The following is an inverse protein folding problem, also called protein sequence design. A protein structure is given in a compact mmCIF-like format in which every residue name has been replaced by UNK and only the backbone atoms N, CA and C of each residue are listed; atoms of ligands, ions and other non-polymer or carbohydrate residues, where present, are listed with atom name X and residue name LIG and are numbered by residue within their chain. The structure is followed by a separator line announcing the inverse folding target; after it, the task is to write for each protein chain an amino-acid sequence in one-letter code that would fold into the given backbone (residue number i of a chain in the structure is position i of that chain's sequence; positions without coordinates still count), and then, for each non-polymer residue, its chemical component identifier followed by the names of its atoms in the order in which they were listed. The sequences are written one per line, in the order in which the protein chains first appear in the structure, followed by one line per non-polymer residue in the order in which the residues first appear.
data_IF_891251638411
#
_entry.id   IF_891251638411
#
_cell.length_a   1.000
_cell.length_b   1.000
_cell.length_c   1.000
_cell.angle_alpha   90.00
_cell.angle_beta   90.00
_cell.angle_gamma   90.00
#
_symmetry.space_group_name_H-M   'P 1'
#
loop_
_entity.id
_entity.type
_entity.pdbx_description
1 polymer ?
#
# COMPACT_ATOMS: atom_id res chain seq x y z
N UNK A 1 -3.76 -14.48 -17.36
CA UNK A 1 -3.10 -13.27 -16.94
C UNK A 1 -1.60 -13.94 -16.21
N UNK A 2 -0.32 -13.74 -16.80
CA UNK A 2 0.39 -14.64 -15.84
C UNK A 2 0.21 -13.93 -14.41
N UNK A 3 0.04 -14.31 -13.44
CA UNK A 3 0.18 -13.47 -11.92
C UNK A 3 1.58 -13.63 -11.33
N UNK A 4 2.44 -12.39 -11.79
CA UNK A 4 3.57 -12.20 -11.05
C UNK A 4 3.07 -12.14 -9.69
N UNK A 5 3.98 -12.28 -9.07
CA UNK A 5 4.58 -11.70 -7.58
C UNK A 5 4.57 -10.58 -7.53
N UNK A 6 4.02 -9.98 -6.21
CA UNK A 6 4.44 -8.54 -5.99
C UNK A 6 5.61 -8.04 -6.19
N UNK A 7 5.59 -7.01 -7.41
CA UNK A 7 7.20 -6.57 -7.26
C UNK A 7 7.28 -4.62 -6.62
N UNK A 8 8.29 -4.36 -6.42
CA UNK A 8 8.50 -3.10 -6.17
C UNK A 8 7.79 -1.94 -6.78
N UNK A 9 7.66 -2.47 -7.98
CA UNK A 9 7.13 -1.13 -9.30
C UNK A 9 5.73 -1.41 -9.03
N UNK A 10 4.74 -3.10 -8.80
CA UNK A 10 3.45 -2.38 -8.46
C UNK A 10 3.11 -1.96 -7.54
N UNK A 11 3.87 -1.70 -6.07
CA UNK A 11 3.50 -0.89 -5.33
C UNK A 11 3.98 0.71 -5.27
N UNK A 12 4.95 1.18 -6.02
CA UNK A 12 4.93 1.85 -6.71
C UNK A 12 4.12 2.88 -7.76
N UNK A 13 3.73 1.87 -8.32
CA UNK A 13 2.19 2.19 -9.00
C UNK A 13 0.94 2.69 -8.72
N UNK A 14 0.73 1.45 -7.89
CA UNK A 14 -0.49 1.61 -5.93
C UNK A 14 -0.09 3.01 -5.60
N UNK A 15 0.63 3.20 -4.94
CA UNK A 15 0.60 4.60 -4.41
C UNK A 15 0.90 5.81 -5.76
N UNK A 16 1.02 5.97 -6.63
CA UNK A 16 1.13 6.88 -7.80
C UNK A 16 -0.03 6.93 -7.92
N UNK A 17 -1.34 5.64 -8.30
CA UNK A 17 -2.86 6.30 -8.82
C UNK A 17 -2.94 7.01 -7.45
N UNK A 18 -3.02 6.75 -6.82
CA UNK A 18 -3.89 6.95 -5.68
C UNK A 18 -2.71 8.66 -4.41
N UNK A 19 -1.44 8.77 -5.46
CA UNK A 19 -0.32 9.68 -4.80
C UNK A 19 -0.70 11.09 -5.60
N UNK A 20 -0.97 10.84 -6.97
CA UNK A 20 -0.86 12.35 -7.86
C UNK A 20 -1.56 13.58 -6.61
N UNK A 21 -2.45 13.21 -5.52
CA UNK A 21 -3.10 14.38 -4.67
C UNK A 21 -3.22 13.45 -3.51
N UNK A 22 -2.55 13.01 -2.64
CA UNK A 22 -2.86 12.54 -1.45
C UNK A 22 -3.41 13.63 -0.40
N UNK A 23 -2.31 14.68 -0.75
CA UNK A 23 -2.66 16.06 0.05
C UNK A 23 -4.36 16.66 -0.27
N UNK A 24 -5.11 16.22 -1.24
CA UNK A 24 -6.26 16.94 -1.66
C UNK A 24 -7.42 16.08 -0.88
N UNK A 25 -7.34 14.96 -0.66
CA UNK A 25 -7.77 13.77 0.12
C UNK A 25 -7.91 14.17 1.38
N UNK A 26 -7.64 14.75 1.86
CA UNK A 26 -7.98 15.78 3.26
C UNK A 26 -8.78 16.60 3.12
N UNK A 27 -9.53 16.92 2.03
CA UNK A 27 -10.85 17.90 1.80
C UNK A 27 -12.04 17.24 1.60
N UNK A 28 -12.30 15.83 1.52
CA UNK A 28 -13.45 15.56 0.91
C UNK A 28 -14.20 15.28 2.56
N UNK A 29 -15.19 16.03 2.79
CA UNK A 29 -16.11 15.66 3.68
C UNK A 29 -17.19 14.23 3.40
N UNK A 30 -16.67 13.18 2.71
CA UNK A 30 -17.12 12.66 2.39
C UNK A 30 -17.31 11.41 3.75
N UNK A 31 -18.48 10.77 3.81
CA UNK A 31 -18.45 9.30 4.91
C UNK A 31 -17.90 8.54 4.97
N UNK A 32 -17.09 8.28 3.69
CA UNK A 32 -16.35 7.15 3.14
C UNK A 32 -14.91 7.48 3.01
N UNK A 33 -14.07 6.44 3.79
CA UNK A 33 -12.81 6.28 4.12
C UNK A 33 -11.81 6.14 2.90
N UNK A 34 -11.54 7.06 2.32
CA UNK A 34 -11.51 7.40 0.98
C UNK A 34 -9.44 6.64 0.73
N UNK A 35 -9.17 6.23 1.78
CA UNK A 35 -7.63 5.00 1.50
C UNK A 35 -7.95 3.76 1.50
N UNK A 36 -9.57 3.53 2.07
CA UNK A 36 -10.01 1.98 2.22
C UNK A 36 -9.63 1.10 0.47
N UNK A 37 -9.84 1.69 -0.29
CA UNK A 37 -9.46 0.76 -1.40
C UNK A 37 -8.11 0.41 -1.91
N UNK A 38 -7.18 1.46 -1.48
CA UNK A 38 -5.80 1.64 -1.34
C UNK A 38 -5.00 0.57 -0.61
N UNK A 39 -6.08 0.56 0.96
CA UNK A 39 -5.70 0.08 1.70
C UNK A 39 -5.97 -2.06 1.54
N UNK A 40 -7.11 -1.86 0.89
CA UNK A 40 -7.60 -3.69 1.22
C UNK A 40 -6.80 -3.98 -0.75
N UNK A 41 -6.60 -3.29 -1.69
CA UNK A 41 -5.14 -3.28 -2.28
C UNK A 41 -3.97 -3.74 -1.95
N UNK A 42 -3.10 -2.75 -1.21
CA UNK A 42 -2.40 -3.52 -0.57
C UNK A 42 -1.98 -4.44 0.47
N UNK A 43 -2.96 -4.84 1.12
CA UNK A 43 -2.97 -6.15 1.86
C UNK A 43 -3.02 -7.26 0.68
N UNK A 44 -4.16 -6.97 0.17
CA UNK A 44 -3.76 -8.11 -1.35
C UNK A 44 -2.98 -8.75 -1.86
N UNK A 45 -1.72 -7.37 -2.00
CA UNK A 45 -0.55 -7.71 -2.80
C UNK A 45 0.36 -8.15 -1.31
N UNK A 46 0.36 -7.81 -0.42
CA UNK A 46 1.25 -8.10 0.85
C UNK A 46 1.36 -9.70 1.15
N UNK A 47 -0.41 -10.31 0.98
CA UNK A 47 -0.41 -12.18 1.14
C UNK A 47 0.18 -12.62 0.33
N UNK A 48 0.65 -11.90 -0.94
CA UNK A 48 1.06 -12.99 -1.69
C UNK A 48 2.66 -12.84 -1.45
N UNK A 49 3.66 -14.38 -1.53
CA UNK A 49 5.02 -14.72 -1.12
C UNK A 49 5.68 -14.33 -2.44
N UNK A 50 5.59 -13.06 -2.56
CA UNK A 50 7.12 -12.36 -3.22
C UNK A 50 8.31 -11.89 -2.80
N UNK A 51 9.50 -11.54 -3.82
CA UNK A 51 11.04 -11.36 -2.74
C UNK A 51 10.66 -9.95 -2.40
N UNK A 52 10.34 -9.29 -2.80
CA UNK A 52 9.70 -7.73 -2.75
C UNK A 52 9.16 -7.74 -0.88
N UNK A 53 8.12 -8.89 -0.94
CA UNK A 53 7.40 -8.63 0.47
C UNK A 53 7.98 -9.79 1.80
N UNK A 54 8.87 -10.20 1.08
CA UNK A 54 10.26 -11.28 1.88
C UNK A 54 10.90 -10.04 2.37
N UNK A 55 11.37 -8.85 1.87
CA UNK A 55 11.85 -7.90 1.99
C UNK A 55 11.69 -6.80 3.07
N UNK A 56 10.85 -6.78 3.08
CA UNK A 56 9.77 -5.88 3.98
C UNK A 56 9.72 -6.26 5.35
N UNK A 57 9.57 -5.21 6.63
CA UNK A 57 9.14 -6.04 7.89
C UNK A 57 8.32 -7.03 7.79
N UNK A 58 8.26 -7.77 8.74
CA UNK A 58 7.54 -9.40 8.97
C UNK A 58 6.32 -9.11 9.09
N UNK A 59 5.90 -7.83 10.14
CA UNK A 59 4.63 -7.07 10.77
C UNK A 59 3.70 -7.32 9.41
N UNK A 60 4.43 -6.45 8.45
CA UNK A 60 2.92 -6.38 7.59
C UNK A 60 2.68 -7.57 6.78
N UNK A 61 3.55 -8.63 6.64
CA UNK A 61 2.80 -10.05 5.84
C UNK A 61 1.95 -10.57 7.51
N UNK A 62 2.43 -10.50 8.42
CA UNK A 62 1.46 -11.29 9.53
C UNK A 62 0.41 -10.61 10.03
N UNK A 63 0.41 -9.06 9.52
CA UNK A 63 -1.00 -8.44 10.24
C UNK A 63 -1.85 -8.29 8.79
N UNK A 64 -1.26 -8.57 7.32
CA UNK A 64 -2.19 -8.86 6.24
C UNK A 64 -2.89 -10.03 6.26
N UNK A 65 -2.11 -11.17 6.67
CA UNK A 65 -2.49 -12.47 6.67
C UNK A 65 -3.63 -12.79 7.46
N UNK A 66 -3.38 -12.00 9.02
CA UNK A 66 -4.42 -12.04 9.85
C UNK A 66 -5.84 -11.45 9.44
N UNK A 67 -6.09 -10.17 9.06
CA UNK A 67 -6.55 -9.24 8.44
C UNK A 67 -7.83 -10.22 7.38
N UNK A 68 -7.02 -10.83 6.17
CA UNK A 68 -7.37 -11.67 5.19
C UNK A 68 -7.94 -12.60 5.70
N UNK A 69 -7.45 -13.64 6.98
CA UNK A 69 -8.13 -14.01 7.81
C UNK A 69 -9.54 -13.78 8.41
N UNK A 70 -9.86 -12.58 8.85
CA UNK A 70 -10.94 -12.32 9.92
C UNK A 70 -10.20 -12.55 11.30
N UNK A 71 -9.31 -12.09 11.22
CA UNK A 71 -8.50 -11.98 12.97
C UNK A 71 -9.32 -11.26 13.84
N UNK A 72 -9.98 -11.25 14.64
CA UNK A 72 -10.90 -10.30 15.42
C UNK A 72 -10.07 -9.27 16.22
N UNK A 73 -8.98 -9.61 16.87
CA UNK A 73 -8.17 -8.12 17.41
C UNK A 73 -7.51 -7.24 15.95
N UNK A 74 -6.98 -8.21 14.84
CA UNK A 74 -6.48 -7.38 13.84
C UNK A 74 -7.55 -6.22 13.14
N UNK A 75 -8.92 -7.02 12.86
CA UNK A 75 -10.35 -6.38 12.33
C UNK A 75 -10.81 -4.77 13.60
N UNK A 76 -10.72 -5.73 14.53
CA UNK A 76 -11.04 -4.35 16.02
C UNK A 76 -9.42 -2.97 15.63
N UNK A 77 -8.82 -3.49 15.69
CA UNK A 77 -7.41 -2.60 15.10
C UNK A 77 -7.69 -1.44 14.13
N UNK A 78 -7.56 -2.66 12.85
CA UNK A 78 -7.55 -1.83 11.40
C UNK A 78 -9.25 -1.34 11.29
N UNK A 79 -9.61 -1.15 11.51
CA UNK A 79 -11.25 -0.97 11.61
C UNK A 79 -11.34 0.44 12.23
N UNK A 80 -10.40 1.27 12.69
CA UNK A 80 -9.77 2.43 12.66
C UNK A 80 -9.15 2.87 11.55
N UNK A 81 -9.77 3.88 10.67
CA UNK A 81 -9.06 4.55 10.05
C UNK A 81 -7.59 5.07 9.89
N UNK A 82 -7.15 5.76 10.92
CA UNK A 82 -6.33 6.11 11.40
C UNK A 82 -5.07 5.52 11.52
N UNK A 83 -5.65 3.93 11.96
CA UNK A 83 -4.53 2.65 11.86
C UNK A 83 -4.01 1.92 10.86
N UNK A 84 -5.36 2.50 9.56
CA UNK A 84 -4.63 1.87 8.24
C UNK A 84 -4.63 2.85 7.34
N UNK A 85 -4.09 4.03 8.02
CA UNK A 85 -3.37 5.27 7.69
C UNK A 85 -1.81 5.25 7.45
N UNK A 86 -1.37 5.32 9.37
CA UNK A 86 -0.50 4.96 10.00
C UNK A 86 0.33 3.66 9.28
N UNK A 87 -0.16 2.51 9.04
CA UNK A 87 0.04 0.98 8.16
C UNK A 87 0.57 1.34 6.51
N UNK A 88 -0.44 2.40 5.93
CA UNK A 88 -0.04 2.86 4.63
C UNK A 88 1.19 3.86 4.63
N UNK A 89 1.49 5.03 5.78
CA UNK A 89 2.23 5.59 5.54
C UNK A 89 3.63 5.05 5.48
N UNK A 90 3.77 4.02 6.77
CA UNK A 90 4.95 2.88 6.90
C UNK A 90 5.19 2.45 5.67
N UNK A 91 4.27 1.58 4.77
CA UNK A 91 4.83 0.79 3.82
C UNK A 91 5.06 1.56 2.74
N UNK A 92 4.41 2.97 2.38
CA UNK A 92 4.88 3.68 1.70
C UNK A 92 6.54 4.25 1.83
N UNK A 93 6.87 4.81 3.05
CA UNK A 93 7.51 4.72 2.85
C UNK A 93 9.39 3.90 2.93
N UNK A 94 8.42 2.51 3.14
CA UNK A 94 9.38 1.75 2.95
C UNK A 94 9.37 1.48 1.57
N UNK A 95 9.02 1.45 0.85
CA UNK A 95 8.76 0.98 -0.59
C UNK A 95 9.38 2.06 -1.26
N UNK A 96 9.08 3.43 -1.09
CA UNK A 96 10.62 4.51 -1.38
C UNK A 96 11.65 4.27 -1.17
N UNK A 97 12.07 4.07 0.42
CA UNK A 97 13.29 3.47 0.60
C UNK A 97 13.87 2.78 -0.19
N UNK A 98 12.92 1.55 -0.62
CA UNK A 98 13.50 0.19 -1.47
C UNK A 98 14.12 0.36 -2.43
N UNK A 99 13.83 1.48 -3.17
CA UNK A 99 13.95 1.64 -4.94
C UNK A 99 13.11 2.58 -5.54
N UNK A 100 11.75 2.84 -5.10
CA UNK A 100 10.86 3.45 -4.90
C UNK A 100 11.23 4.89 -5.53
N UNK A 101 12.01 5.59 -4.82
CA UNK A 101 12.52 7.15 -5.25
C UNK A 101 13.01 7.27 -6.82
N UNK A 102 13.67 6.18 -6.89
CA UNK A 102 14.49 6.11 -8.50
C UNK A 102 13.08 5.70 -9.64
N UNK A 103 12.65 4.90 -9.27
CA UNK A 103 11.77 4.40 -9.57
C UNK A 103 10.72 5.43 -10.32
N UNK A 104 9.96 6.56 -9.54
CA UNK A 104 9.15 7.29 -9.46
C UNK A 104 10.05 8.21 -10.11
N UNK A 105 10.85 8.39 -10.01
CA UNK A 105 11.43 9.94 -10.99
C UNK A 105 11.79 9.14 -12.51
N UNK A 106 11.37 7.74 -12.35
CA UNK A 106 11.60 7.80 -14.23
C UNK A 106 10.39 7.31 -14.51
N UNK A 107 9.00 7.24 -13.95
CA UNK A 107 7.79 6.83 -14.11
C UNK A 107 7.01 8.40 -15.32
N UNK A 108 7.86 9.71 -13.70
CA UNK A 108 7.74 10.82 -13.98
C UNK A 108 8.39 11.72 -15.22
N UNK A 109 8.97 11.07 -15.57
CA UNK A 109 10.11 12.05 -17.01
C UNK A 109 9.68 11.08 -17.87
N UNK A 110 9.08 9.57 -17.69
CA UNK A 110 7.84 8.85 -19.24
C UNK A 110 6.46 9.67 -19.32
N UNK A 111 6.15 10.01 -18.44
CA UNK A 111 4.67 10.38 -18.31
C UNK A 111 5.05 11.91 -19.37
N UNK A 112 5.98 12.99 -19.20
CA UNK A 112 6.10 14.08 -20.27
C UNK A 112 6.64 14.11 -21.56
N UNK A 113 6.89 12.98 -21.76
CA UNK A 113 7.89 12.76 -23.33
C UNK A 113 6.27 12.22 -24.18
#
# INVERSE_FOLDING_TARGET
MSRSLPELEDYVRLFHIYGKDLGSIYKDESEQDPYMLLFEQAINMLIKPSPFNLSLPELFRTTAHRYHRGDADTLAHLGNTDNRHFMLCDLHDLVMLRGGLQLKRKLEAADES
#
